data_IF_160829635973
#
_entry.id   IF_160829635973
#
_cell.length_a   1.000
_cell.length_b   1.000
_cell.length_c   1.000
_cell.angle_alpha   90.00
_cell.angle_beta   90.00
_cell.angle_gamma   90.00
#
_symmetry.space_group_name_H-M   'P 1'
#
loop_
_entity.id
_entity.type
_entity.pdbx_description
1 polymer ?
#
# COMPACT_ATOMS: atom_id res chain seq x y z
N UNK A 1 16.01 -42.97 -20.07
CA UNK A 1 15.96 -42.20 -21.84
C UNK A 1 16.82 -41.25 -21.45
N UNK A 2 17.40 -40.63 -22.29
CA UNK A 2 18.61 -39.60 -21.84
C UNK A 2 17.59 -38.27 -21.47
N UNK A 3 16.34 -38.19 -21.65
CA UNK A 3 15.97 -36.84 -20.55
C UNK A 3 15.69 -37.13 -19.23
N UNK A 4 15.67 -38.63 -18.99
CA UNK A 4 15.45 -38.64 -17.12
C UNK A 4 16.84 -38.49 -16.78
N UNK A 5 18.33 -39.14 -17.55
CA UNK A 5 19.54 -38.48 -17.11
C UNK A 5 19.33 -37.22 -17.51
N UNK A 6 19.28 -36.25 -18.02
CA UNK A 6 19.77 -34.94 -17.54
C UNK A 6 18.64 -33.89 -16.26
N UNK A 7 17.37 -34.66 -16.35
CA UNK A 7 16.85 -34.25 -15.49
C UNK A 7 17.44 -34.44 -13.94
N UNK A 8 18.09 -35.89 -14.04
CA UNK A 8 18.99 -36.24 -12.92
C UNK A 8 19.61 -35.55 -12.49
N UNK A 9 20.79 -35.17 -13.78
CA UNK A 9 22.05 -34.31 -13.80
C UNK A 9 21.62 -32.60 -12.91
N UNK A 10 20.60 -32.36 -13.58
CA UNK A 10 19.99 -30.90 -13.50
C UNK A 10 19.47 -31.16 -12.04
N UNK A 11 18.87 -31.95 -11.40
CA UNK A 11 18.19 -31.87 -9.89
C UNK A 11 19.65 -32.16 -8.89
N UNK A 12 20.60 -33.12 -9.88
CA UNK A 12 21.93 -33.22 -8.63
C UNK A 12 22.89 -31.92 -8.49
N UNK A 13 22.92 -31.53 -9.49
CA UNK A 13 23.67 -29.84 -9.73
C UNK A 13 22.60 -28.66 -9.10
N UNK A 14 21.42 -29.12 -8.48
CA UNK A 14 20.47 -27.80 -8.19
C UNK A 14 21.22 -28.35 -6.32
N UNK A 15 20.31 -29.92 -5.91
CA UNK A 15 21.16 -30.00 -4.48
C UNK A 15 22.95 -29.81 -4.25
N UNK A 16 23.84 -30.00 -5.64
CA UNK A 16 25.16 -29.49 -5.25
C UNK A 16 25.19 -28.37 -4.60
N UNK A 17 24.33 -26.99 -5.47
CA UNK A 17 24.10 -25.15 -5.63
C UNK A 17 23.91 -24.86 -4.20
N UNK A 18 22.86 -25.81 -3.62
CA UNK A 18 22.21 -25.72 -2.51
C UNK A 18 23.06 -26.23 -0.92
N UNK A 19 23.84 -26.97 -1.55
CA UNK A 19 24.91 -27.91 0.06
C UNK A 19 25.70 -26.56 0.15
N UNK A 20 26.40 -26.05 -1.28
CA UNK A 20 27.36 -25.50 -1.20
C UNK A 20 26.79 -24.24 -0.39
N UNK A 21 25.61 -23.37 -0.99
CA UNK A 21 25.02 -22.03 -0.36
C UNK A 21 24.78 -22.50 0.91
N UNK A 22 24.46 -23.53 1.42
CA UNK A 22 24.53 -23.67 3.05
C UNK A 22 25.85 -23.83 3.82
N UNK A 23 26.49 -24.65 3.11
CA UNK A 23 27.85 -24.61 3.61
C UNK A 23 28.65 -22.97 3.92
N UNK A 24 27.92 -22.16 2.96
CA UNK A 24 28.92 -20.65 2.70
C UNK A 24 28.08 -19.69 3.70
N UNK A 25 26.69 -20.06 3.99
CA UNK A 25 26.10 -19.39 4.85
C UNK A 25 26.62 -20.13 6.05
N UNK A 26 26.56 -20.94 6.57
CA UNK A 26 27.50 -21.47 7.80
C UNK A 26 29.04 -21.10 8.06
N UNK A 27 29.51 -20.81 7.26
CA UNK A 27 31.21 -20.22 7.55
C UNK A 27 31.05 -18.85 7.12
N UNK A 28 29.92 -18.23 6.69
CA UNK A 28 29.86 -16.27 7.12
C UNK A 28 30.05 -16.68 8.22
N UNK A 29 30.37 -15.28 8.90
CA UNK A 29 31.04 -14.64 10.48
C UNK A 29 29.59 -14.28 10.82
N UNK A 30 29.22 -15.12 11.95
CA UNK A 30 28.28 -14.97 12.52
C UNK A 30 28.22 -13.07 12.64
N UNK A 31 27.65 -12.37 12.25
CA UNK A 31 27.30 -10.71 12.05
C UNK A 31 26.76 -10.63 13.17
N UNK A 32 26.49 -10.11 14.32
CA UNK A 32 25.64 -9.61 15.44
C UNK A 32 24.74 -8.79 14.51
N UNK A 33 23.71 -9.38 14.49
CA UNK A 33 22.28 -9.06 14.26
C UNK A 33 21.74 -7.48 15.29
N UNK A 34 21.78 -6.20 14.97
CA UNK A 34 21.24 -5.38 15.53
C UNK A 34 20.07 -5.98 16.15
N UNK A 35 19.68 -5.07 17.39
CA UNK A 35 18.40 -4.71 17.97
C UNK A 35 17.07 -4.32 17.21
N UNK A 36 18.07 -2.92 16.42
CA UNK A 36 17.01 -1.89 16.10
C UNK A 36 17.12 -2.23 14.68
N UNK A 37 16.77 -0.90 13.94
CA UNK A 37 17.67 -0.50 12.88
C UNK A 37 18.16 0.87 12.81
N UNK A 38 19.27 1.49 11.66
CA UNK A 38 19.87 2.46 11.40
C UNK A 38 19.09 3.64 11.25
N UNK A 39 17.08 3.92 11.45
CA UNK A 39 16.70 4.68 11.16
C UNK A 39 16.79 5.62 12.06
N UNK A 40 17.39 7.62 11.72
CA UNK A 40 17.19 8.14 13.03
C UNK A 40 16.06 8.36 13.33
N UNK A 41 16.37 9.40 14.86
CA UNK A 41 14.88 9.31 15.60
C UNK A 41 14.75 10.63 16.00
N UNK A 42 15.76 11.48 15.04
CA UNK A 42 15.51 13.01 15.61
C UNK A 42 15.21 13.77 14.48
N UNK A 43 13.91 13.32 13.32
CA UNK A 43 13.18 13.47 12.31
C UNK A 43 12.69 14.83 12.95
N UNK A 44 12.68 15.93 12.56
CA UNK A 44 11.70 17.14 12.47
C UNK A 44 9.94 16.24 12.39
N UNK A 45 9.11 16.66 13.63
CA UNK A 45 7.54 16.77 13.39
C UNK A 45 6.93 17.66 12.82
N UNK A 46 6.50 17.57 11.95
CA UNK A 46 5.32 17.98 11.01
C UNK A 46 4.06 18.58 11.63
N UNK A 47 3.86 19.50 11.85
CA UNK A 47 2.32 20.46 12.34
C UNK A 47 1.41 20.30 11.20
N UNK A 48 0.18 19.24 11.85
CA UNK A 48 -0.83 19.00 11.23
C UNK A 48 -1.74 19.65 11.15
N UNK A 49 -2.38 20.18 10.30
CA UNK A 49 -3.82 21.53 9.66
C UNK A 49 -4.91 21.11 11.05
N UNK A 50 -5.55 20.10 11.55
CA UNK A 50 -6.03 19.54 12.30
C UNK A 50 -5.45 18.37 12.88
N UNK A 51 -6.45 18.13 14.09
CA UNK A 51 -6.40 16.52 14.43
C UNK A 51 -7.77 16.01 14.29
N UNK A 52 -7.62 14.26 14.03
CA UNK A 52 -8.60 13.42 14.14
C UNK A 52 -9.08 13.49 12.58
N UNK A 53 -10.03 13.00 12.16
CA UNK A 53 -10.21 12.28 11.12
C UNK A 53 -11.54 13.67 10.09
N UNK A 54 -11.39 13.55 8.81
CA UNK A 54 -12.01 14.40 7.67
C UNK A 54 -12.43 13.56 6.83
N UNK A 55 -13.81 13.10 6.24
CA UNK A 55 -14.38 12.76 4.73
C UNK A 55 -14.12 13.97 3.56
N UNK A 56 -14.58 13.36 3.15
CA UNK A 56 -14.31 13.90 1.44
C UNK A 56 -15.43 13.28 0.68
N UNK A 57 -16.04 14.18 0.23
CA UNK A 57 -16.84 13.12 -0.73
C UNK A 57 -17.44 14.27 -2.29
N UNK A 58 -17.51 13.25 -2.91
CA UNK A 58 -17.90 14.04 -4.48
C UNK A 58 -16.31 14.13 -5.00
N UNK A 59 -15.38 13.72 -4.97
CA UNK A 59 -13.84 13.91 -5.29
C UNK A 59 -14.41 13.62 -7.10
N UNK A 60 -13.88 14.74 -7.82
CA UNK A 60 -14.14 14.89 -9.16
C UNK A 60 -12.96 13.79 -10.00
N UNK A 61 -13.31 13.14 -10.61
CA UNK A 61 -12.95 12.10 -11.54
C UNK A 61 -12.31 12.66 -11.96
N UNK A 62 -11.65 13.92 -12.60
CA UNK A 62 -10.53 14.56 -13.09
C UNK A 62 -9.26 14.56 -12.82
N UNK A 63 -9.77 15.02 -10.94
CA UNK A 63 -8.62 15.55 -10.62
C UNK A 63 -7.65 14.27 -9.87
N UNK A 64 -8.62 13.06 -9.98
CA UNK A 64 -7.97 11.64 -9.68
C UNK A 64 -7.16 11.20 -10.91
N UNK A 65 -7.99 10.84 -12.23
CA UNK A 65 -7.74 10.55 -13.71
C UNK A 65 -5.83 10.42 -13.49
N UNK A 66 -5.32 11.42 -13.75
CA UNK A 66 -3.44 12.04 -13.03
C UNK A 66 -2.70 11.31 -12.74
N UNK A 67 -3.67 10.04 -11.40
CA UNK A 67 -3.20 9.82 -10.79
C UNK A 67 -3.20 8.37 -10.40
N UNK A 68 -3.70 7.61 -12.30
CA UNK A 68 -3.73 6.55 -12.27
C UNK A 68 -2.50 5.16 -12.64
N UNK A 69 -1.83 4.32 -12.49
CA UNK A 69 -0.96 4.06 -12.49
C UNK A 69 -1.73 2.93 -14.18
N UNK A 70 -1.06 3.24 -14.98
CA UNK A 70 -1.76 3.05 -16.42
C UNK A 70 -1.00 1.29 -16.56
N UNK A 71 0.35 1.35 -16.11
CA UNK A 71 0.95 -0.11 -16.36
C UNK A 71 0.21 -1.12 -15.41
N UNK A 72 -0.06 -0.60 -13.96
CA UNK A 72 -0.69 -1.75 -12.95
C UNK A 72 -2.01 -1.62 -13.65
N UNK A 73 -2.72 -0.61 -14.00
CA UNK A 73 -4.16 -1.28 -15.33
C UNK A 73 -3.95 -1.96 -16.01
N UNK A 74 -3.19 -1.51 -17.05
CA UNK A 74 -2.94 -2.36 -18.21
C UNK A 74 -2.56 -3.82 -17.84
N UNK A 75 -1.11 -4.20 -17.32
CA UNK A 75 -0.64 -5.37 -16.88
C UNK A 75 -1.39 -5.99 -16.11
N UNK A 76 -1.72 -5.87 -15.01
CA UNK A 76 -2.39 -6.40 -13.77
C UNK A 76 -4.41 -5.99 -13.87
N UNK A 77 -4.68 -5.26 -13.89
CA UNK A 77 -6.08 -4.84 -13.90
C UNK A 77 -6.73 -5.20 -15.20
N UNK A 78 -5.86 -5.14 -16.34
CA UNK A 78 -6.44 -5.75 -17.91
C UNK A 78 -6.15 -7.42 -18.23
N UNK A 79 -4.83 -7.47 -17.53
CA UNK A 79 -4.18 -8.95 -17.76
C UNK A 79 -3.51 -8.69 -19.28
N UNK A 80 -3.12 -7.45 -19.57
CA UNK A 80 -2.12 -7.88 -20.42
C UNK A 80 -0.65 -7.94 -20.26
N UNK A 81 -0.72 -9.40 -20.44
CA UNK A 81 0.58 -9.49 -19.72
C UNK A 81 1.49 -10.64 -20.14
N UNK A 82 2.92 -10.43 -20.65
CA UNK A 82 3.39 -11.38 -21.17
C UNK A 82 3.95 -10.34 -22.77
N UNK A 83 3.71 -9.66 -23.25
CA UNK A 83 3.87 -8.64 -24.09
C UNK A 83 5.18 -8.25 -23.99
N UNK A 84 6.12 -8.86 -24.81
CA UNK A 84 7.76 -8.12 -24.17
C UNK A 84 8.28 -7.54 -25.32
N UNK A 85 7.91 -7.79 -26.65
CA UNK A 85 8.48 -6.52 -27.83
C UNK A 85 7.77 -5.37 -27.28
N UNK A 86 8.77 -4.17 -27.39
CA UNK A 86 8.82 -3.02 -27.38
C UNK A 86 7.95 -2.05 -27.96
N UNK A 87 7.98 -2.66 -29.61
CA UNK A 87 7.17 -2.08 -30.72
C UNK A 87 5.97 -3.00 -30.76
N UNK A 88 5.42 -3.97 -30.32
CA UNK A 88 4.27 -4.49 -30.10
C UNK A 88 2.88 -3.90 -29.04
N UNK A 89 4.11 -3.68 -27.92
CA UNK A 89 3.26 -3.10 -26.55
C UNK A 89 3.27 -1.34 -26.39
N UNK A 90 4.04 -0.47 -27.87
CA UNK A 90 3.84 0.60 -27.71
C UNK A 90 2.45 0.78 -28.90
N UNK A 91 2.17 -0.16 -30.12
CA UNK A 91 1.45 -0.08 -31.23
C UNK A 91 -0.04 -0.75 -30.35
N UNK A 92 0.11 -1.30 -29.80
CA UNK A 92 -1.01 -1.93 -28.30
C UNK A 92 -1.67 -1.00 -27.28
N UNK A 93 -0.57 -0.39 -26.64
CA UNK A 93 -1.03 1.32 -25.98
C UNK A 93 -1.86 2.43 -27.14
N UNK A 94 -1.41 2.61 -28.16
CA UNK A 94 -2.22 3.55 -28.57
C UNK A 94 -3.85 2.63 -29.73
N UNK A 95 -3.33 1.46 -29.76
CA UNK A 95 -4.67 1.15 -30.85
C UNK A 95 -5.95 0.17 -29.69
N UNK A 96 -5.49 0.10 -28.62
CA UNK A 96 -6.59 -0.79 -27.70
C UNK A 96 -6.46 0.19 -26.60
N UNK A 97 -5.35 -0.22 -25.55
CA UNK A 97 -5.45 0.06 -24.12
C UNK A 97 -5.68 1.61 -24.14
N UNK A 98 -5.07 2.40 -24.59
CA UNK A 98 -5.22 4.04 -24.33
C UNK A 98 -6.83 4.25 -24.81
N UNK A 99 -7.20 4.13 -26.29
CA UNK A 99 -8.64 4.28 -26.67
C UNK A 99 -9.20 3.72 -25.03
N UNK A 100 -9.42 2.07 -24.62
CA UNK A 100 -10.18 1.56 -23.45
C UNK A 100 -10.62 2.29 -22.61
N UNK A 101 -9.24 2.74 -21.96
CA UNK A 101 -8.85 3.61 -20.72
C UNK A 101 -9.66 5.00 -21.22
N UNK A 102 -9.65 5.57 -22.45
CA UNK A 102 -10.54 6.73 -22.76
C UNK A 102 -12.10 6.89 -22.34
N UNK A 103 -12.34 5.32 -23.34
CA UNK A 103 -14.06 4.75 -22.89
C UNK A 103 -14.32 4.90 -21.45
N UNK A 104 -13.57 3.80 -20.64
CA UNK A 104 -13.65 3.97 -18.92
C UNK A 104 -14.01 5.09 -18.12
N UNK A 105 -13.18 6.22 -18.95
CA UNK A 105 -12.78 7.63 -18.08
C UNK A 105 -14.55 8.17 -18.41
N UNK A 106 -14.78 8.37 -19.86
CA UNK A 106 -15.92 9.08 -20.33
C UNK A 106 -16.87 7.82 -19.62
N UNK A 107 -17.18 7.07 -19.56
CA UNK A 107 -18.52 6.01 -18.82
C UNK A 107 -18.55 6.33 -17.41
N UNK A 108 -17.59 6.32 -16.96
CA UNK A 108 -17.50 6.49 -15.57
C UNK A 108 -17.91 8.06 -14.95
N UNK A 109 -17.76 8.94 -16.00
CA UNK A 109 -18.56 10.77 -15.69
C UNK A 109 -19.86 11.02 -16.09
N UNK A 110 -20.29 9.48 -17.07
CA UNK A 110 -21.72 10.24 -17.52
C UNK A 110 -22.50 9.16 -16.78
N UNK A 111 -22.11 7.67 -16.42
CA UNK A 111 -23.16 6.77 -16.04
C UNK A 111 -22.78 7.04 -14.40
N UNK A 112 -21.94 7.49 -13.79
CA UNK A 112 -21.81 7.69 -12.32
C UNK A 112 -21.79 6.38 -11.49
N UNK A 113 -21.29 5.38 -12.35
CA UNK A 113 -20.86 4.21 -11.12
C UNK A 113 -19.88 4.14 -10.29
N UNK A 114 -18.71 5.71 -10.43
CA UNK A 114 -17.78 5.74 -9.80
C UNK A 114 -18.28 6.88 -8.71
N UNK A 115 -18.17 6.54 -7.49
CA UNK A 115 -18.34 7.54 -6.74
C UNK A 115 -17.07 7.87 -5.76
N UNK A 116 -16.59 8.61 -5.59
CA UNK A 116 -15.08 8.77 -5.28
C UNK A 116 -15.03 9.31 -3.85
N UNK A 117 -14.89 8.59 -3.22
CA UNK A 117 -14.81 9.20 -1.58
C UNK A 117 -13.53 8.89 -0.97
N UNK A 118 -13.23 9.73 0.31
CA UNK A 118 -12.28 9.45 1.02
C UNK A 118 -12.46 9.92 2.85
N UNK A 119 -11.87 9.18 3.45
CA UNK A 119 -11.72 9.88 5.13
C UNK A 119 -9.89 9.99 5.14
N UNK A 120 -9.50 10.57 5.86
CA UNK A 120 -8.04 11.19 6.13
C UNK A 120 -8.13 11.97 7.38
N UNK A 121 -7.24 11.69 7.94
CA UNK A 121 -6.90 12.89 9.11
C UNK A 121 -5.24 12.18 10.07
N UNK A 122 -5.27 12.98 10.84
CA UNK A 122 -3.62 12.86 11.71
C UNK A 122 -4.37 12.86 13.06
N UNK A 123 -3.53 11.55 13.93
CA UNK A 123 -3.27 11.25 15.35
C UNK A 123 -1.68 11.72 15.81
N UNK A 124 -1.87 11.94 16.93
CA UNK A 124 -0.21 11.87 17.93
C UNK A 124 -0.21 10.87 17.88
N UNK A 125 1.28 10.56 18.47
CA UNK A 125 1.83 9.18 18.30
C UNK A 125 2.71 8.84 18.71
N UNK A 126 3.35 8.14 19.09
CA UNK A 126 4.52 7.64 20.02
C UNK A 126 4.93 6.18 19.33
N UNK A 127 6.07 5.57 19.27
CA UNK A 127 6.78 4.31 19.28
C UNK A 127 7.29 3.50 20.51
N UNK A 128 6.61 2.12 20.69
CA UNK A 128 7.07 1.88 22.15
C UNK A 128 7.33 0.00 21.56
N UNK A 129 8.95 -0.28 21.57
CA UNK A 129 9.68 -0.85 20.57
C UNK A 129 8.70 -1.15 19.24
N UNK A 130 8.20 -1.98 18.61
CA UNK A 130 7.86 -2.45 17.65
C UNK A 130 6.27 -2.09 17.37
N UNK A 131 5.52 -1.57 18.83
CA UNK A 131 3.91 -0.93 18.56
C UNK A 131 4.41 0.61 18.41
N UNK A 132 3.26 1.13 17.41
CA UNK A 132 3.10 2.26 17.23
C UNK A 132 1.59 2.68 18.04
N UNK A 133 2.08 3.92 18.95
CA UNK A 133 0.52 4.24 19.72
C UNK A 133 -0.15 5.56 19.13
N UNK A 134 -1.26 5.45 18.98
CA UNK A 134 -2.22 6.41 18.43
C UNK A 134 -2.68 7.06 19.93
N UNK A 135 -2.80 8.12 20.05
CA UNK A 135 -3.51 9.08 21.23
C UNK A 135 -4.49 9.92 20.72
N UNK A 136 -5.36 9.84 21.45
CA UNK A 136 -6.62 11.07 21.03
C UNK A 136 -6.24 12.39 21.13
N UNK A 137 -6.85 12.86 19.82
CA UNK A 137 -6.52 14.08 18.91
C UNK A 137 -6.97 15.32 20.49
N UNK A 138 -7.91 15.04 21.36
CA UNK A 138 -8.42 15.60 22.22
C UNK A 138 -7.90 15.77 23.80
N UNK A 139 -7.02 14.21 23.90
CA UNK A 139 -6.35 14.07 25.09
C UNK A 139 -5.37 13.14 24.92
N UNK A 140 -4.56 13.72 24.61
CA UNK A 140 -2.82 12.85 24.16
C UNK A 140 -2.17 11.59 25.12
N UNK A 141 -2.66 11.95 26.60
CA UNK A 141 -2.31 10.59 26.98
C UNK A 141 -3.26 9.30 26.96
N UNK A 142 -4.18 8.91 26.27
CA UNK A 142 -4.88 8.50 25.80
C UNK A 142 -4.73 7.93 24.66
N UNK A 143 -4.44 6.53 24.64
CA UNK A 143 -4.44 5.70 23.48
C UNK A 143 -5.36 5.15 23.45
N UNK A 144 -6.01 5.27 21.84
CA UNK A 144 -6.92 5.29 20.74
C UNK A 144 -6.60 3.73 20.61
N UNK A 145 -5.42 3.72 19.76
CA UNK A 145 -5.20 2.40 19.02
C UNK A 145 -3.59 2.00 19.40
N UNK A 146 -3.56 0.70 18.98
CA UNK A 146 -2.26 -0.25 19.03
C UNK A 146 -1.70 -0.75 17.98
N UNK A 147 -0.90 -0.67 17.05
CA UNK A 147 -0.21 -0.98 15.97
C UNK A 147 1.09 -1.74 16.19
N UNK A 148 1.18 -3.09 15.98
CA UNK A 148 2.57 -3.96 16.35
C UNK A 148 2.80 -4.25 15.41
N UNK A 149 4.09 -4.41 14.47
CA UNK A 149 4.34 -4.28 13.08
C UNK A 149 5.34 -5.42 13.37
N UNK A 150 5.65 -6.18 12.17
CA UNK A 150 6.75 -6.78 12.60
C UNK A 150 8.32 -6.74 12.05
N UNK A 151 9.13 -6.65 12.60
CA UNK A 151 10.80 -6.42 12.11
C UNK A 151 11.13 -7.27 11.73
N UNK A 152 11.79 -6.62 10.49
CA UNK A 152 12.54 -7.25 9.60
C UNK A 152 13.65 -7.72 9.84
N UNK A 153 13.79 -9.41 9.19
CA UNK A 153 14.74 -10.20 10.00
C UNK A 153 16.41 -9.63 9.14
N UNK A 154 17.41 -10.26 9.64
CA UNK A 154 18.65 -9.71 9.18
C UNK A 154 19.15 -8.23 9.49
N UNK A 155 19.97 -7.78 8.85
CA UNK A 155 21.29 -6.43 9.34
C UNK A 155 20.15 -5.14 9.53
N UNK A 156 19.23 -5.06 8.47
CA UNK A 156 18.73 -3.91 7.95
C UNK A 156 17.74 -3.24 9.24
N UNK A 157 17.10 -4.67 10.01
CA UNK A 157 15.98 -4.70 11.14
C UNK A 157 14.87 -3.54 11.10
N UNK A 158 14.77 -3.27 9.34
CA UNK A 158 13.52 -2.41 9.59
C UNK A 158 12.27 -2.75 10.16
N UNK A 159 11.51 -1.86 10.88
CA UNK A 159 9.92 -1.69 11.42
C UNK A 159 9.49 -0.54 11.26
N UNK A 160 7.97 -0.54 11.04
CA UNK A 160 7.42 0.35 10.32
C UNK A 160 7.69 1.55 11.83
N UNK A 161 7.35 0.74 13.16
CA UNK A 161 7.61 1.79 14.35
C UNK A 161 8.57 2.83 14.45
N UNK A 162 9.88 2.44 13.55
CA UNK A 162 11.13 3.07 13.49
C UNK A 162 10.95 4.53 13.19
N UNK A 163 9.70 4.73 12.01
CA UNK A 163 9.25 5.80 11.85
C UNK A 163 8.45 6.72 12.25
N UNK A 164 8.24 6.21 13.75
CA UNK A 164 7.48 7.12 14.84
C UNK A 164 8.83 7.54 15.41
N UNK A 165 8.93 8.91 16.26
CA UNK A 165 9.53 8.82 17.51
C UNK A 165 8.74 8.06 18.55
N UNK A 166 10.09 7.53 19.54
CA UNK A 166 10.20 6.46 20.19
C UNK A 166 9.64 7.07 21.98
N UNK A 167 8.84 6.63 22.26
CA UNK A 167 8.68 6.88 23.84
C UNK A 167 9.79 7.67 24.68
N UNK A 168 10.86 7.01 24.56
CA UNK A 168 11.93 7.00 25.66
C UNK A 168 12.19 8.64 24.77
N UNK A 169 12.41 8.74 23.94
CA UNK A 169 13.27 10.10 23.34
C UNK A 169 12.02 11.42 23.23
N UNK A 170 10.90 11.34 23.69
CA UNK A 170 9.65 12.02 23.36
C UNK A 170 9.75 13.16 24.12
N UNK A 171 10.32 13.58 25.05
CA UNK A 171 10.75 14.36 25.95
C UNK A 171 9.25 15.81 26.14
N UNK A 172 7.95 14.69 26.21
CA UNK A 172 7.07 15.38 25.75
C UNK A 172 6.36 15.80 24.81
N UNK A 173 7.12 15.25 23.83
CA UNK A 173 6.50 16.07 22.05
C UNK A 173 6.04 14.76 21.33
N UNK A 174 5.04 14.52 21.01
CA UNK A 174 4.10 13.34 20.44
C UNK A 174 4.60 13.57 18.58
N UNK A 175 4.85 12.54 17.74
CA UNK A 175 5.12 12.58 16.78
C UNK A 175 3.38 12.49 15.71
N UNK A 176 3.15 12.62 14.21
CA UNK A 176 2.14 12.37 13.66
C UNK A 176 1.88 11.12 12.97
N UNK A 177 1.14 10.50 12.66
CA UNK A 177 0.58 9.69 11.70
C UNK A 177 -0.99 9.98 11.06
N UNK A 178 -0.49 10.13 9.97
CA UNK A 178 -1.60 10.03 9.18
C UNK A 178 -2.38 8.58 9.04
N UNK A 179 -3.61 8.78 8.86
CA UNK A 179 -4.99 7.68 8.36
C UNK A 179 -4.97 8.27 7.16
N UNK A 180 -5.09 7.32 6.26
CA UNK A 180 -6.37 7.47 5.00
C UNK A 180 -7.17 6.21 4.26
N UNK A 181 -8.37 6.39 4.14
CA UNK A 181 -9.29 5.50 3.09
C UNK A 181 -9.69 6.55 2.19
N UNK A 182 -9.71 5.41 1.19
CA UNK A 182 -10.48 5.69 -0.28
C UNK A 182 -10.97 4.88 -0.80
N UNK A 183 -12.60 5.34 -1.58
CA UNK A 183 -13.38 3.77 -1.90
C UNK A 183 -13.68 4.57 -3.25
N UNK A 184 -13.79 4.00 -4.71
CA UNK A 184 -14.94 4.28 -5.27
C UNK A 184 -16.86 3.83 -5.37
N UNK A 185 -16.69 3.35 -3.76
CA UNK A 185 -18.44 3.02 -3.66
C UNK A 185 -18.78 1.89 -4.17
N UNK A 186 -19.75 1.43 -3.68
CA UNK A 186 -20.14 0.18 -4.16
C UNK A 186 -20.62 -0.09 -5.90
N UNK A 187 -20.97 0.83 -6.35
CA UNK A 187 -21.75 0.54 -7.50
C UNK A 187 -21.05 -0.11 -8.67
N UNK A 188 -19.77 0.21 -9.28
CA UNK A 188 -18.91 -0.48 -9.73
C UNK A 188 -18.52 -1.78 -9.71
N UNK A 189 -18.51 -2.33 -7.84
CA UNK A 189 -18.76 -3.68 -7.82
C UNK A 189 -20.35 -4.22 -8.37
N UNK A 190 -21.36 -3.88 -7.66
CA UNK A 190 -22.52 -4.29 -8.89
C UNK A 190 -22.28 -3.96 -9.95
N UNK A 191 -22.04 -3.58 -10.54
CA UNK A 191 -21.95 -3.56 -12.58
C UNK A 191 -21.05 -4.43 -12.46
N UNK A 192 -19.96 -4.76 -11.63
CA UNK A 192 -18.80 -5.96 -12.33
C UNK A 192 -19.51 -7.38 -12.49
N UNK A 193 -19.77 -7.16 -10.95
CA UNK A 193 -20.66 -8.62 -10.40
C UNK A 193 -22.37 -9.01 -11.50
N UNK A 194 -22.73 -7.78 -12.29
CA UNK A 194 -24.02 -8.07 -13.07
C UNK A 194 -23.13 -8.62 -14.11
N UNK A 195 -22.02 -7.65 -14.77
CA UNK A 195 -21.40 -8.07 -16.02
C UNK A 195 -21.22 -9.59 -16.21
N UNK A 196 -20.83 -10.18 -14.84
CA UNK A 196 -20.28 -11.93 -14.83
C UNK A 196 -21.39 -12.30 -15.14
N UNK A 197 -22.60 -11.87 -14.17
CA UNK A 197 -23.94 -13.05 -14.17
C UNK A 197 -24.27 -13.52 -15.45
N UNK A 198 -23.91 -12.29 -16.44
CA UNK A 198 -24.04 -11.56 -18.17
C UNK A 198 -23.44 -12.75 -18.74
N UNK A 199 -22.33 -13.11 -18.56
CA UNK A 199 -20.71 -13.71 -19.12
C UNK A 199 -20.43 -12.65 -20.16
N UNK A 200 -20.42 -11.75 -19.61
CA UNK A 200 -19.43 -10.59 -20.42
C UNK A 200 -18.37 -10.39 -19.97
N UNK A 201 -17.80 -11.32 -19.72
CA UNK A 201 -16.30 -11.44 -18.77
C UNK A 201 -15.19 -10.08 -19.01
N UNK A 202 -15.16 -9.77 -20.64
CA UNK A 202 -14.32 -8.84 -20.81
C UNK A 202 -14.47 -7.27 -20.19
N UNK A 203 -15.92 -7.55 -20.37
CA UNK A 203 -16.24 -6.00 -19.95
C UNK A 203 -16.48 -5.88 -18.24
N UNK A 204 -16.80 -6.97 -17.52
CA UNK A 204 -16.69 -7.21 -15.78
C UNK A 204 -14.74 -7.01 -15.92
N UNK A 205 -13.69 -7.42 -16.91
CA UNK A 205 -12.73 -6.95 -16.06
C UNK A 205 -12.06 -5.88 -16.39
N UNK A 206 -12.20 -5.10 -17.65
CA UNK A 206 -12.33 -3.46 -17.91
C UNK A 206 -12.85 -2.67 -16.47
N UNK A 207 -14.21 -3.06 -15.98
CA UNK A 207 -14.87 -2.35 -14.71
C UNK A 207 -14.23 -2.38 -13.79
N UNK A 208 -13.99 -3.88 -13.20
CA UNK A 208 -13.78 -3.98 -12.15
C UNK A 208 -11.87 -3.66 -12.07
N UNK A 209 -11.38 -3.87 -13.07
CA UNK A 209 -9.64 -3.30 -12.98
C UNK A 209 -9.60 -1.91 -13.17
N UNK A 210 -10.18 -1.26 -13.66
CA UNK A 210 -10.54 0.21 -13.64
C UNK A 210 -11.13 1.02 -12.54
N UNK A 211 -12.10 0.04 -11.40
CA UNK A 211 -12.36 0.72 -10.64
C UNK A 211 -11.51 0.56 -9.26
N UNK A 212 -10.54 -0.86 -9.64
CA UNK A 212 -9.73 -0.89 -8.47
C UNK A 212 -8.41 0.25 -9.00
N UNK A 213 -8.05 0.56 -9.93
CA UNK A 213 -6.99 1.54 -10.29
C UNK A 213 -7.77 3.00 -9.70
N UNK A 214 -9.00 3.21 -10.31
CA UNK A 214 -9.37 4.38 -9.28
C UNK A 214 -8.92 4.78 -7.92
N UNK A 215 -9.82 3.19 -7.11
CA UNK A 215 -9.99 3.58 -5.87
C UNK A 215 -8.14 4.10 -5.55
N UNK A 216 -7.09 2.95 -6.01
CA UNK A 216 -5.51 3.55 -6.12
C UNK A 216 -5.10 5.28 -5.85
N UNK A 217 -5.54 5.35 -7.19
CA UNK A 217 -5.37 6.55 -7.80
C UNK A 217 -5.99 8.00 -6.64
N UNK A 218 -7.47 7.64 -6.24
CA UNK A 218 -7.99 8.39 -5.18
C UNK A 218 -7.45 8.32 -3.92
N UNK A 219 -6.59 7.45 -3.83
CA UNK A 219 -5.55 7.03 -2.01
C UNK A 219 -4.52 7.84 -2.85
N UNK A 220 -3.96 8.14 -3.93
CA UNK A 220 -2.79 8.86 -4.07
C UNK A 220 -3.24 10.47 -3.91
N UNK A 221 -4.63 10.90 -4.83
CA UNK A 221 -4.73 12.39 -4.65
C UNK A 221 -4.95 12.54 -3.11
N UNK A 222 -5.37 11.46 -2.51
CA UNK A 222 -5.74 12.32 -0.63
C UNK A 222 -4.21 11.75 -0.24
N UNK A 223 -3.28 10.69 -0.66
CA UNK A 223 -2.09 10.89 -0.11
C UNK A 223 -1.07 12.29 -0.32
N UNK A 224 -0.76 12.73 -1.58
CA UNK A 224 -0.62 14.10 -1.79
C UNK A 224 -0.95 15.61 -1.05
N UNK A 225 -2.32 15.59 -1.17
CA UNK A 225 -2.90 16.35 -0.65
C UNK A 225 -2.66 16.27 1.62
N UNK A 226 -1.98 14.87 1.98
CA UNK A 226 -1.73 15.00 3.15
C UNK A 226 0.07 14.87 3.39
N UNK A 227 0.79 14.92 2.42
CA UNK A 227 1.81 15.45 2.10
C UNK A 227 2.11 16.98 2.27
N UNK A 228 1.48 17.74 1.34
CA UNK A 228 0.86 18.93 1.39
C UNK A 228 0.71 19.90 2.51
N UNK A 229 -0.20 19.25 3.23
CA UNK A 229 -0.62 19.75 4.80
C UNK A 229 0.09 19.57 6.01
N UNK A 230 1.25 18.43 5.12
CA UNK A 230 1.85 18.09 6.39
C UNK A 230 3.35 18.91 5.95
N UNK A 231 3.72 20.09 5.02
CA UNK A 231 4.95 20.49 4.73
C UNK A 231 5.72 19.16 4.07
N UNK A 232 5.60 18.20 3.52
CA UNK A 232 6.44 17.49 3.00
C UNK A 232 6.86 17.22 1.65
N UNK A 233 8.11 17.21 1.65
CA UNK A 233 8.71 16.98 0.18
C UNK A 233 8.01 15.95 -0.91
N UNK A 234 8.50 15.85 -2.09
CA UNK A 234 7.89 15.10 -2.94
C UNK A 234 8.28 13.48 -2.84
N UNK A 235 9.81 13.43 -2.13
CA UNK A 235 10.12 11.94 -2.16
C UNK A 235 9.73 11.51 -0.20
N UNK A 236 9.36 12.33 0.14
CA UNK A 236 9.09 12.08 1.61
C UNK A 236 7.78 11.78 2.28
N UNK A 237 7.32 11.05 3.16
CA UNK A 237 5.69 10.63 3.19
C UNK A 237 5.92 9.23 2.54
N UNK A 238 5.58 8.52 3.36
CA UNK A 238 5.28 6.51 2.50
C UNK A 238 3.78 6.25 3.15
N UNK A 239 3.20 6.11 2.05
CA UNK A 239 2.13 5.28 2.36
C UNK A 239 2.21 3.56 3.00
N UNK A 240 1.76 3.28 3.59
CA UNK A 240 1.40 1.57 4.09
C UNK A 240 0.40 1.10 4.28
N UNK A 241 -0.38 0.08 4.07
CA UNK A 241 -1.36 -0.30 4.07
C UNK A 241 -0.97 -2.01 4.24
N UNK A 242 -2.13 -2.57 5.30
CA UNK A 242 -2.01 -3.77 5.68
C UNK A 242 -2.40 -4.94 5.26
N UNK A 243 -1.84 -6.09 4.92
CA UNK A 243 -2.20 -6.99 3.75
C UNK A 243 -0.81 -6.59 2.86
N UNK A 244 0.08 -5.68 3.28
CA UNK A 244 1.58 -5.77 2.02
C UNK A 244 2.68 -6.01 2.81
N UNK A 245 3.70 -6.24 1.99
CA UNK A 245 5.58 -6.85 2.27
C UNK A 245 6.15 -6.47 3.37
N UNK A 246 5.46 -4.96 3.88
CA UNK A 246 5.64 -4.17 5.36
C UNK A 246 4.73 -4.34 6.60
N UNK A 247 3.57 -4.60 5.99
CA UNK A 247 2.73 -4.75 7.62
C UNK A 247 1.78 -5.61 6.59
N UNK A 248 2.18 -7.28 6.56
CA UNK A 248 0.96 -8.34 6.50
C UNK A 248 0.04 -9.09 7.01
N UNK A 249 -0.43 -8.46 7.84
CA UNK A 249 -1.30 -8.75 8.96
C UNK A 249 -2.79 -7.59 8.47
N UNK A 250 -3.86 -8.03 8.16
CA UNK A 250 -5.00 -7.51 7.80
C UNK A 250 -5.94 -6.97 9.06
N UNK A 251 -5.25 -7.40 9.96
CA UNK A 251 -5.85 -7.28 11.34
C UNK A 251 -5.70 -5.39 11.54
N UNK A 252 -4.89 -5.22 11.03
CA UNK A 252 -4.40 -3.44 10.98
C UNK A 252 -5.75 -2.74 10.03
N UNK A 253 -6.76 -3.45 9.48
CA UNK A 253 -7.34 -2.56 8.81
C UNK A 253 -8.61 -2.41 9.99
N UNK A 254 -8.98 -3.34 10.90
CA UNK A 254 -9.61 -3.06 11.86
C UNK A 254 -9.68 -1.87 12.40
N UNK A 255 -8.33 -1.44 12.90
CA UNK A 255 -7.62 -0.18 13.63
C UNK A 255 -7.92 0.82 13.12
N UNK A 256 -7.70 0.84 11.44
CA UNK A 256 -7.53 2.08 10.83
C UNK A 256 -9.60 2.36 10.95
N UNK A 257 -10.48 1.74 9.91
CA UNK A 257 -11.79 1.61 10.19
C UNK A 257 -12.53 2.25 11.71
N UNK A 258 -11.92 1.88 13.05
CA UNK A 258 -12.46 2.48 14.23
C UNK A 258 -11.76 3.88 14.16
N UNK A 259 -10.91 4.03 13.56
CA UNK A 259 -10.74 5.69 13.87
C UNK A 259 -10.59 6.58 12.76
N UNK A 260 -10.76 6.10 11.79
CA UNK A 260 -11.96 6.82 10.45
C UNK A 260 -13.25 6.45 10.26
N UNK A 261 -13.75 8.00 9.86
CA UNK A 261 -15.56 7.56 10.03
C UNK A 261 -15.51 6.98 8.31
N UNK A 262 -15.25 5.38 8.46
CA UNK A 262 -15.89 4.86 6.88
C UNK A 262 -17.13 4.35 6.66
N UNK A 263 -17.82 4.66 7.61
CA UNK A 263 -19.36 4.15 7.48
C UNK A 263 -20.13 5.34 7.13
N UNK A 264 -19.43 6.93 6.84
CA UNK A 264 -19.72 7.75 6.42
C UNK A 264 -19.13 8.11 4.84
N UNK A 265 -18.29 6.73 4.36
CA UNK A 265 -17.71 6.56 2.99
C UNK A 265 -18.17 5.52 2.57
N UNK A 266 -19.32 4.64 3.28
CA UNK A 266 -19.85 3.54 2.91
C UNK A 266 -18.96 2.52 2.70
N UNK A 267 -17.74 2.13 3.51
CA UNK A 267 -16.83 1.27 3.85
C UNK A 267 -17.26 0.39 5.32
N UNK A 268 -17.05 -0.74 4.90
CA UNK A 268 -17.31 -1.83 6.03
C UNK A 268 -16.03 -2.46 5.93
N UNK A 269 -15.78 -3.88 6.70
CA UNK A 269 -15.01 -4.95 6.72
C UNK A 269 -15.62 -6.67 6.73
N UNK A 270 -15.28 -7.64 5.99
CA UNK A 270 -15.59 -8.68 6.02
C UNK A 270 -15.00 -9.12 7.27
N UNK A 271 -15.42 -10.36 7.59
CA UNK A 271 -14.93 -11.39 8.85
C UNK A 271 -13.10 -11.38 8.89
N UNK A 272 -13.11 -11.72 7.57
CA UNK A 272 -11.59 -11.67 7.33
C UNK A 272 -10.98 -10.49 7.30
N UNK A 273 -11.03 -9.42 7.69
CA UNK A 273 -10.99 -7.91 7.78
C UNK A 273 -10.24 -7.40 6.56
N UNK A 274 -11.69 -7.89 5.17
CA UNK A 274 -11.50 -7.25 3.88
C UNK A 274 -12.18 -6.31 3.57
N UNK A 275 -11.80 -5.20 2.79
CA UNK A 275 -12.58 -4.09 2.59
C UNK A 275 -13.95 -4.54 1.56
N UNK A 276 -14.79 -3.73 2.23
CA UNK A 276 -16.09 -3.75 1.34
C UNK A 276 -16.25 -2.70 1.11
N UNK A 277 -16.79 -2.00 -0.16
CA UNK A 277 -16.63 -2.79 -1.40
C UNK A 277 -14.86 -2.68 -2.15
N UNK A 278 -15.01 -3.56 -2.51
CA UNK A 278 -13.37 -4.26 -2.92
C UNK A 278 -12.55 -3.29 -3.11
N UNK A 279 -13.07 -2.55 -3.85
CA UNK A 279 -12.75 -1.47 -4.66
C UNK A 279 -12.45 0.09 -3.72
N UNK A 280 -11.53 -0.27 -2.55
CA UNK A 280 -11.31 0.83 -2.07
C UNK A 280 -9.96 0.11 -0.90
N UNK A 281 -9.67 1.20 -0.33
CA UNK A 281 -7.94 1.46 0.29
C UNK A 281 -7.84 2.20 1.56
N UNK A 282 -7.09 0.95 2.42
CA UNK A 282 -6.72 2.33 3.27
C UNK A 282 -5.38 2.16 4.03
N UNK A 283 -4.90 3.03 4.34
CA UNK A 283 -3.26 3.25 4.91
C UNK A 283 -3.07 4.02 5.66
N UNK A 284 -1.67 4.00 6.86
CA UNK A 284 -0.87 4.85 7.62
C UNK A 284 -0.09 5.50 6.42
N UNK A 285 0.22 6.92 6.63
CA UNK A 285 1.17 7.75 6.15
C UNK A 285 2.43 8.52 7.54
N UNK A 286 3.47 7.86 7.06
CA UNK A 286 4.78 8.08 8.02
C UNK A 286 5.54 8.86 7.49
N UNK A 287 5.35 9.70 7.50
CA UNK A 287 6.23 11.06 7.11
C UNK A 287 7.31 11.00 7.37
N UNK A 288 8.26 10.30 8.05
CA UNK A 288 9.84 10.05 8.70
C UNK A 288 10.57 9.92 6.94
N UNK A 289 11.61 10.80 6.81
CA UNK A 289 12.38 11.39 5.64
C UNK A 289 12.95 10.00 4.49
N UNK A 290 13.17 9.25 5.69
CA UNK A 290 14.32 7.74 5.93
C UNK A 290 13.00 6.59 5.75
N UNK A 291 11.79 7.13 5.46
CA UNK A 291 11.07 6.17 5.86
C UNK A 291 10.79 5.44 3.90
N UNK A 292 10.66 4.02 3.63
CA UNK A 292 10.70 3.29 2.52
C UNK A 292 10.01 2.11 2.79
N UNK A 293 9.66 1.40 1.10
CA UNK A 293 8.76 0.26 1.43
C UNK A 293 10.16 -0.86 1.66
N UNK A 294 9.81 -1.97 1.81
CA UNK A 294 10.86 -3.04 2.60
C UNK A 294 9.81 -4.42 2.65
N UNK A 295 10.44 -5.39 2.24
CA UNK A 295 10.06 -7.18 2.54
C UNK A 295 10.57 -7.63 3.72
N UNK A 296 9.81 -8.23 4.54
CA UNK A 296 10.03 -8.66 5.39
C UNK A 296 10.51 -10.45 5.22
N UNK A 297 10.39 -11.12 3.66
CA UNK A 297 10.84 -12.00 3.53
C UNK A 297 12.11 -11.96 2.53
N UNK A 298 12.81 -10.58 2.19
CA UNK A 298 14.32 -10.47 1.67
C UNK A 298 15.06 -9.98 2.36
N UNK A 299 16.25 -10.58 2.55
CA UNK A 299 16.99 -9.97 2.83
C UNK A 299 17.65 -8.91 1.64
N UNK A 300 17.69 -7.65 2.43
CA UNK A 300 17.63 -6.69 1.26
C UNK A 300 18.69 -7.12 0.49
N UNK A 301 18.86 -7.05 -1.02
CA UNK A 301 19.64 -6.69 -2.15
C UNK A 301 20.57 -5.13 -1.58
N UNK A 302 21.83 -5.62 -2.07
CA UNK A 302 22.34 -4.16 -2.23
C UNK A 302 22.08 -3.80 -3.02
N UNK A 303 21.45 -2.11 -2.82
CA UNK A 303 21.10 -1.41 -4.18
C UNK A 303 22.22 -1.20 -5.12
N UNK A 304 22.18 -1.46 -6.17
CA UNK A 304 23.26 -1.72 -7.17
C UNK A 304 23.65 0.17 -7.48
N UNK A 305 24.67 0.44 -7.03
CA UNK A 305 25.55 1.84 -6.94
C UNK A 305 25.42 2.29 -8.59
#
# INVERSE_FOLDING_TARGET
GPLLERVREEALSFRDAEARRARERAAAPVVAVPDHSEVRRDAPVPTPPFWGARVLRGIPIDDVVPHIDRNSLFKMGWQFRGIRDPEEWARLLRTELEPRLAQSIAEARSEGHLDLQAAYGYWPALADGDTVLLHAPDDPERVVARLTFPRQPGQHRLCLADYVRPVSEAGGERDVVALQLATTGPRASELSERLQREDRYDDMLRVHGFATQMAEATAEYVHRRIRTELGLGDDQGRRYSPGYASCPDLEGNRVLLELLPAAEVGVTLTDAAQLVPEQSTVAFVMHHPEARYFDLHRAATPAAV
#
